data_IF_661472671815
#
_entry.id   IF_661472671815
#
_cell.length_a   1.000
_cell.length_b   1.000
_cell.length_c   1.000
_cell.angle_alpha   90.00
_cell.angle_beta   90.00
_cell.angle_gamma   90.00
#
_symmetry.space_group_name_H-M   'P 1'
#
loop_
_entity.id
_entity.type
_entity.pdbx_description
1 polymer ?
#
# COMPACT_ATOMS: atom_id res chain seq x y z
N UNK A 1 26.65 15.26 -16.57
CA UNK A 1 26.69 13.80 -16.40
C UNK A 1 25.66 12.98 -17.84
N UNK A 2 26.34 11.79 -17.98
CA UNK A 2 24.99 11.14 -18.65
C UNK A 2 23.76 10.82 -17.83
N UNK A 3 22.92 11.49 -18.59
CA UNK A 3 21.82 11.05 -17.44
C UNK A 3 21.67 9.54 -17.70
N UNK A 4 21.23 8.62 -16.77
CA UNK A 4 21.18 7.36 -16.82
C UNK A 4 19.54 6.52 -17.61
N UNK A 5 19.35 6.91 -18.38
CA UNK A 5 17.69 6.31 -18.47
C UNK A 5 17.29 5.09 -18.13
N UNK A 6 18.44 3.83 -17.72
CA UNK A 6 17.91 2.82 -18.01
C UNK A 6 17.73 2.57 -16.39
N UNK A 7 18.84 3.67 -15.43
CA UNK A 7 18.37 3.57 -14.24
C UNK A 7 16.94 4.20 -13.81
N UNK A 8 16.62 5.02 -14.51
CA UNK A 8 15.35 5.85 -14.38
C UNK A 8 13.85 4.66 -14.85
N UNK A 9 14.57 4.08 -15.95
CA UNK A 9 13.40 3.13 -16.38
C UNK A 9 13.31 1.94 -15.40
N UNK A 10 14.01 1.55 -14.45
CA UNK A 10 14.27 0.50 -13.60
C UNK A 10 12.92 0.77 -12.67
N UNK A 11 13.95 1.84 -12.00
CA UNK A 11 13.23 2.81 -10.99
C UNK A 11 11.95 3.24 -11.14
N UNK A 12 11.81 3.41 -12.62
CA UNK A 12 9.89 3.19 -12.87
C UNK A 12 9.21 2.39 -12.76
N UNK A 13 9.99 1.07 -13.10
CA UNK A 13 9.16 -0.41 -12.96
C UNK A 13 9.23 -0.86 -11.45
N UNK A 14 9.93 -0.29 -11.18
CA UNK A 14 10.25 -1.18 -9.75
C UNK A 14 9.94 -0.75 -8.37
N UNK A 15 9.48 -0.35 -7.98
CA UNK A 15 9.40 -1.70 -7.35
C UNK A 15 9.58 -1.21 -6.12
N UNK A 16 9.02 -1.29 -4.80
CA UNK A 16 9.18 -1.02 -3.83
C UNK A 16 9.90 -1.87 -3.41
N UNK A 17 11.19 -1.23 -2.21
CA UNK A 17 11.69 -2.31 -0.98
C UNK A 17 10.25 -3.57 -0.86
N UNK A 18 9.29 -3.19 -0.22
CA UNK A 18 7.90 -4.13 0.20
C UNK A 18 8.16 -5.60 -0.30
N UNK A 19 8.45 -5.48 -1.35
CA UNK A 19 8.18 -6.54 -3.11
C UNK A 19 9.90 -7.65 -2.14
N UNK A 20 10.81 -6.99 -1.85
CA UNK A 20 11.77 -8.02 -1.73
C UNK A 20 11.65 -8.72 -0.15
N UNK A 21 11.93 -9.72 -0.98
CA UNK A 21 11.83 -11.15 0.25
C UNK A 21 10.35 -11.49 0.37
N UNK A 22 9.30 -10.96 -0.53
CA UNK A 22 8.14 -11.00 0.05
C UNK A 22 6.87 -11.57 -0.97
N UNK A 23 6.26 -12.20 -0.89
CA UNK A 23 4.80 -12.99 -2.26
C UNK A 23 4.08 -12.51 -1.94
N UNK A 24 3.32 -11.63 -2.79
CA UNK A 24 1.87 -11.33 -3.30
C UNK A 24 0.89 -11.88 -2.76
N UNK A 25 -0.16 -11.86 -1.85
CA UNK A 25 -1.27 -12.34 -1.51
C UNK A 25 -2.22 -11.43 -1.90
N UNK A 26 -2.99 -12.08 -2.13
CA UNK A 26 -4.47 -11.48 -2.20
C UNK A 26 -5.25 -10.87 -1.18
N UNK A 27 -6.19 -10.04 -1.12
CA UNK A 27 -7.03 -9.30 -0.08
C UNK A 27 -7.76 -10.64 0.49
N UNK A 28 -8.07 -10.38 1.96
CA UNK A 28 -9.18 -12.05 1.75
C UNK A 28 -9.49 -11.22 3.78
N UNK A 29 -10.65 -11.46 4.11
CA UNK A 29 -11.34 -10.84 4.81
C UNK A 29 -10.25 -11.96 6.24
N UNK A 30 -10.20 -10.41 7.66
CA UNK A 30 -9.46 -11.28 8.62
C UNK A 30 -8.82 -9.84 9.14
N UNK A 31 -8.21 -9.96 10.10
CA UNK A 31 -6.79 -8.98 10.72
C UNK A 31 -5.49 -9.39 10.36
N UNK A 32 -5.40 -8.23 10.51
CA UNK A 32 -3.98 -8.02 9.70
C UNK A 32 -2.76 -6.96 10.59
N UNK A 33 -1.39 -7.01 10.64
CA UNK A 33 -0.71 -6.15 10.55
C UNK A 33 0.20 -5.18 9.62
N UNK A 34 -0.13 -4.32 9.85
CA UNK A 34 0.63 -3.26 8.59
C UNK A 34 2.24 -3.07 9.20
N UNK A 35 3.18 -3.86 8.67
CA UNK A 35 4.17 -3.28 9.41
C UNK A 35 5.13 -2.45 8.57
N UNK A 36 4.73 -2.18 7.44
CA UNK A 36 5.24 -1.21 6.33
C UNK A 36 4.73 -1.30 5.26
N UNK A 37 4.55 0.27 4.75
CA UNK A 37 3.93 0.59 3.32
C UNK A 37 4.69 0.94 2.55
N UNK A 38 4.45 0.93 0.67
CA UNK A 38 4.81 1.94 0.12
C UNK A 38 3.73 2.67 -1.21
N UNK A 39 3.99 3.36 -1.70
CA UNK A 39 2.71 3.94 -2.68
C UNK A 39 3.31 3.86 -4.57
N UNK A 40 2.89 3.14 -4.64
CA UNK A 40 2.43 2.68 -6.27
C UNK A 40 2.12 3.62 -7.12
N UNK A 41 2.75 3.74 -8.18
CA UNK A 41 1.82 4.79 -9.22
C UNK A 41 2.56 3.85 -10.45
N UNK A 42 1.52 3.79 -11.50
CA UNK A 42 1.54 3.46 -12.79
C UNK A 42 0.81 4.40 -13.87
N UNK A 43 1.28 4.30 -14.80
CA UNK A 43 0.86 5.09 -15.78
C UNK A 43 -0.78 5.00 -16.25
N UNK A 44 -1.22 6.15 -16.47
CA UNK A 44 -2.68 6.02 -16.27
C UNK A 44 -3.65 5.43 -15.22
N UNK A 45 -2.84 5.25 -13.98
CA UNK A 45 -3.72 4.40 -13.03
C UNK A 45 -3.55 5.27 -11.48
N UNK A 46 -4.54 5.51 -11.10
CA UNK A 46 -4.17 6.38 -9.72
C UNK A 46 -3.73 5.24 -8.81
N UNK A 47 -2.26 6.13 -8.14
CA UNK A 47 -1.84 5.70 -7.50
C UNK A 47 -2.50 4.56 -6.08
N UNK A 48 -2.06 3.12 -6.04
CA UNK A 48 -2.36 2.35 -4.24
C UNK A 48 -0.93 2.27 -3.29
N UNK A 49 -1.85 1.89 -2.11
CA UNK A 49 -0.37 1.27 -1.67
C UNK A 49 -0.29 -0.38 -1.78
N UNK A 50 1.14 -0.44 -1.52
CA UNK A 50 1.22 -2.01 -1.52
C UNK A 50 1.86 -2.07 0.17
N UNK A 51 1.24 -2.90 0.61
CA UNK A 51 0.93 -3.08 2.29
C UNK A 51 1.85 -4.01 2.80
N UNK A 52 3.66 -4.16 3.70
CA UNK A 52 3.47 -5.93 4.14
C UNK A 52 2.93 -5.78 5.22
N UNK A 53 2.35 -7.49 5.24
CA UNK A 53 1.49 -7.93 6.22
C UNK A 53 2.37 -8.80 6.75
N UNK A 54 3.56 -9.25 6.58
CA UNK A 54 4.35 -10.17 7.13
C UNK A 54 5.86 -9.92 6.36
N UNK A 55 6.65 -10.78 7.24
CA UNK A 55 8.06 -10.45 6.52
C UNK A 55 8.46 -11.33 5.19
N UNK A 56 6.97 -12.29 4.92
CA UNK A 56 7.05 -12.54 3.73
C UNK A 56 5.77 -12.57 2.54
N UNK A 57 5.16 -12.08 3.11
CA UNK A 57 3.85 -11.42 2.59
C UNK A 57 3.69 -10.28 2.14
N UNK A 58 2.94 -9.47 1.34
CA UNK A 58 2.47 -8.31 0.94
C UNK A 58 0.84 -8.18 0.18
N UNK A 59 0.48 -7.17 0.44
CA UNK A 59 -0.97 -7.43 -0.62
C UNK A 59 -0.84 -6.07 -1.37
N UNK A 60 -1.56 -6.09 -2.28
CA UNK A 60 -2.10 -4.72 -2.86
C UNK A 60 -2.93 -3.91 -2.52
N UNK A 61 -3.15 -2.99 -1.99
CA UNK A 61 -4.14 -2.60 -0.90
C UNK A 61 -5.63 -2.07 -2.18
N UNK A 62 -6.88 -2.68 -2.12
CA UNK A 62 -8.00 -1.72 -2.93
C UNK A 62 -8.53 -0.44 -2.53
N UNK A 63 -8.80 0.13 -3.19
CA UNK A 63 -9.12 1.55 -3.02
C UNK A 63 -9.56 2.25 -1.73
N UNK A 64 -10.14 1.55 -0.82
CA UNK A 64 -10.55 2.27 0.28
C UNK A 64 -9.50 2.07 1.69
N UNK A 65 -8.61 0.98 1.79
CA UNK A 65 -7.16 0.94 2.87
C UNK A 65 -6.04 1.84 1.66
N UNK A 66 -6.05 1.86 0.42
CA UNK A 66 -4.65 2.75 -0.38
C UNK A 66 -5.02 4.41 0.04
N UNK A 67 -6.02 4.58 0.43
CA UNK A 67 -6.92 5.52 0.52
C UNK A 67 -6.64 6.35 1.88
N UNK A 68 -6.21 5.17 3.26
CA UNK A 68 -6.24 5.30 4.13
C UNK A 68 -4.17 5.67 4.46
N UNK A 69 -3.56 5.08 3.31
CA UNK A 69 -2.30 4.86 3.58
C UNK A 69 -2.09 6.56 2.69
N UNK A 70 -2.76 6.91 1.55
CA UNK A 70 -2.51 8.21 0.78
C UNK A 70 -2.52 9.31 1.58
N UNK A 71 -3.44 9.10 2.38
CA UNK A 71 -3.93 10.11 4.15
C UNK A 71 -2.80 10.50 4.52
N UNK A 72 -2.14 9.43 4.51
CA UNK A 72 -1.06 9.44 5.60
C UNK A 72 0.15 10.49 4.84
N UNK A 73 0.39 9.80 3.89
CA UNK A 73 1.86 10.67 2.81
C UNK A 73 1.26 11.89 2.71
N UNK A 74 -0.34 12.42 2.06
CA UNK A 74 -0.73 13.70 2.36
C UNK A 74 -0.79 14.53 3.24
N UNK A 75 -0.86 14.05 4.79
CA UNK A 75 -0.59 15.09 6.24
C UNK A 75 1.58 15.10 6.29
N UNK A 76 1.87 14.34 5.07
CA UNK A 76 3.62 14.46 5.31
C UNK A 76 3.89 15.47 4.37
N UNK A 77 2.63 16.12 3.20
CA UNK A 77 2.96 16.84 2.28
C UNK A 77 3.81 16.05 1.18
N UNK A 78 3.19 15.18 0.96
CA UNK A 78 3.69 14.30 0.13
C UNK A 78 5.31 13.43 0.06
N UNK A 79 5.84 13.61 1.54
CA UNK A 79 7.24 13.14 1.44
C UNK A 79 6.99 11.39 2.29
N UNK A 80 7.24 10.57 0.75
CA UNK A 80 6.76 9.30 1.36
C UNK A 80 8.09 8.81 2.32
N UNK A 81 8.88 9.19 1.91
CA UNK A 81 10.23 8.33 2.75
C UNK A 81 9.93 8.60 4.30
N UNK A 82 9.89 10.02 4.54
CA UNK A 82 9.78 10.51 5.69
C UNK A 82 8.73 10.13 6.65
N UNK A 83 7.56 9.42 5.47
CA UNK A 83 6.22 8.98 6.37
C UNK A 83 6.32 7.44 6.19
N UNK A 84 6.41 6.72 5.54
CA UNK A 84 6.96 5.60 5.78
C UNK A 84 8.37 5.07 7.12
N UNK A 85 9.33 5.92 7.13
CA UNK A 85 10.68 5.91 8.15
C UNK A 85 9.63 6.34 9.69
N UNK A 86 8.57 7.24 9.59
CA UNK A 86 7.76 7.43 10.95
C UNK A 86 6.86 6.21 11.25
N UNK A 87 6.11 5.75 10.20
CA UNK A 87 5.34 4.53 10.32
C UNK A 87 5.74 3.17 10.88
N UNK A 88 7.53 2.97 10.05
CA UNK A 88 8.56 1.59 10.57
C UNK A 88 8.38 1.93 12.00
N UNK A 89 9.00 2.92 12.25
CA UNK A 89 9.29 3.66 13.90
C UNK A 89 7.88 3.08 14.64
N UNK A 90 7.12 3.83 14.70
CA UNK A 90 5.55 3.45 15.27
C UNK A 90 5.26 1.92 15.44
N UNK A 91 5.92 1.18 14.29
CA UNK A 91 5.38 -0.23 14.42
C UNK A 91 4.49 -0.57 13.71
N UNK A 92 3.94 0.15 13.12
CA UNK A 92 2.60 0.26 12.57
C UNK A 92 1.18 0.22 13.29
N UNK A 93 0.09 -0.62 12.48
CA UNK A 93 -0.99 -0.73 13.11
C UNK A 93 -1.77 -1.95 13.01
N UNK A 94 -2.68 -2.65 13.63
CA UNK A 94 -3.50 -3.26 13.00
C UNK A 94 -5.04 -2.83 12.37
N UNK A 95 -5.24 -3.45 11.47
CA UNK A 95 -6.64 -3.66 10.49
C UNK A 95 -7.12 -4.87 10.22
N UNK A 96 -8.56 -4.18 9.93
CA UNK A 96 -9.52 -6.04 9.54
C UNK A 96 -10.38 -5.36 8.19
N UNK A 97 -9.90 -5.91 7.72
CA UNK A 97 -10.29 -6.58 6.10
C UNK A 97 -11.77 -7.73 6.32
N UNK A 98 -12.66 -6.26 5.34
CA UNK A 98 -14.23 -7.89 6.03
C UNK A 98 -14.76 -7.22 3.96
N UNK A 99 -15.75 -8.02 3.39
CA UNK A 99 -16.25 -7.97 2.53
C UNK A 99 -17.44 -7.24 2.67
N UNK A 100 -18.13 -6.41 2.21
CA UNK A 100 -19.50 -5.53 2.27
C UNK A 100 -20.16 -5.26 0.94
N UNK A 101 -21.52 -5.57 0.62
CA UNK A 101 -21.95 -5.48 -0.14
C UNK A 101 -22.80 -4.16 -0.19
N UNK A 102 -22.79 -3.38 -1.18
CA UNK A 102 -23.37 -2.16 -1.78
C UNK A 102 -25.22 -1.94 -1.59
N UNK A 103 -25.54 -1.82 -0.91
CA UNK A 103 -27.11 -2.02 -0.84
C UNK A 103 -27.84 -1.45 -2.41
N UNK A 104 -27.32 -0.19 -3.09
CA UNK A 104 -27.43 0.57 -4.39
C UNK A 104 -27.35 -0.39 -5.55
N UNK A 105 -25.93 -0.90 -5.43
CA UNK A 105 -25.41 -1.33 -6.39
C UNK A 105 -25.43 -3.34 -6.98
N UNK A 106 -25.47 -3.76 -5.50
CA UNK A 106 -25.40 -4.93 -5.18
C UNK A 106 -23.84 -5.30 -5.27
N UNK A 107 -22.78 -4.51 -5.56
CA UNK A 107 -21.73 -5.04 -5.75
C UNK A 107 -20.83 -4.73 -4.73
N UNK A 108 -19.44 -6.17 -4.58
CA UNK A 108 -18.91 -6.48 -3.18
C UNK A 108 -17.69 -5.22 -3.21
N UNK A 109 -17.48 -4.78 -2.26
CA UNK A 109 -16.20 -3.97 -1.86
C UNK A 109 -15.87 -4.22 -0.54
N UNK A 110 -14.25 -4.10 -0.36
CA UNK A 110 -13.66 -4.16 0.60
C UNK A 110 -14.28 -3.28 2.11
N UNK A 111 -14.75 -3.37 3.22
CA UNK A 111 -14.44 -2.31 4.25
C UNK A 111 -13.27 -2.71 4.83
N UNK A 112 -12.65 -1.54 5.33
CA UNK A 112 -11.72 -1.59 6.49
C UNK A 112 -11.86 -1.13 7.49
N UNK A 113 -11.62 -1.42 8.60
CA UNK A 113 -11.62 -1.06 10.21
C UNK A 113 -9.79 -0.93 10.54
N UNK A 114 -9.37 -0.13 11.43
CA UNK A 114 -8.33 0.64 11.79
C UNK A 114 -8.49 0.14 12.93
N UNK A 115 -7.61 -0.70 13.60
CA UNK A 115 -8.08 -0.99 15.08
C UNK A 115 -6.93 -0.68 15.92
#
# INVERSE_FOLDING_TARGET
MAFNFKKQAVKATTLSEIYEGRNKVEEKEGTFHAFDFDIVSGDNRKPYAVVAISDTEFINAATVLSDVFLGFVDAYEGDIDQCREDFRNSGGFDFKLSKRKSKDSGRTYWGVEVI
#
